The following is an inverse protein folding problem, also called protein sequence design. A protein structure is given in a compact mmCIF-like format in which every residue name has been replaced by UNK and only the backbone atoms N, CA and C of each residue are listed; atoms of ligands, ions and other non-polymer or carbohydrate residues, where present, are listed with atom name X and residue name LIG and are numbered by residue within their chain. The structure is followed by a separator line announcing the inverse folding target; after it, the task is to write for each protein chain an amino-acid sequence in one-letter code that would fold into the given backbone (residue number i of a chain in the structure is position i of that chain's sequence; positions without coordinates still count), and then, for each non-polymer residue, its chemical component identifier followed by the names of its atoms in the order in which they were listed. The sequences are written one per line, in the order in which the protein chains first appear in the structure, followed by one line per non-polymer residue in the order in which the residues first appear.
data_IF_962241872057
#
_entry.id   IF_962241872057
#
_cell.length_a   1.000
_cell.length_b   1.000
_cell.length_c   1.000
_cell.angle_alpha   90.00
_cell.angle_beta   90.00
_cell.angle_gamma   90.00
#
_symmetry.space_group_name_H-M   'P 1'
#
loop_
_entity.id
_entity.type
_entity.pdbx_description
1 polymer ?
#
# COMPACT_ATOMS: atom_id res chain seq x y z
N UNK A 1 21.96 -11.05 -16.94
CA UNK A 1 21.68 -9.69 -16.30
C UNK A 1 21.40 -9.85 -14.95
N UNK A 2 22.37 -9.51 -14.28
CA UNK A 2 21.89 -9.84 -12.59
C UNK A 2 20.47 -9.15 -12.27
N UNK A 3 19.34 -9.79 -11.66
CA UNK A 3 18.76 -8.79 -11.47
C UNK A 3 19.13 -7.80 -10.22
N UNK A 4 18.77 -7.01 -10.24
CA UNK A 4 19.43 -5.92 -8.82
C UNK A 4 17.92 -5.41 -8.16
N UNK A 5 17.16 -6.09 -8.11
CA UNK A 5 15.98 -5.93 -7.57
C UNK A 5 15.03 -4.60 -8.23
N UNK A 6 13.86 -4.50 -7.31
CA UNK A 6 13.17 -3.36 -7.90
C UNK A 6 13.79 -2.05 -7.86
N UNK A 7 12.92 -1.11 -8.49
CA UNK A 7 13.78 0.35 -8.50
C UNK A 7 15.11 0.17 -10.03
N UNK A 8 15.44 1.30 -9.67
CA UNK A 8 16.43 1.94 -10.41
C UNK A 8 17.81 2.44 -9.35
N UNK A 9 18.99 2.70 -9.76
CA UNK A 9 20.40 3.09 -9.00
C UNK A 9 20.24 4.57 -9.00
N UNK A 10 19.24 5.36 -10.04
CA UNK A 10 19.40 6.48 -10.07
C UNK A 10 17.94 7.35 -10.80
N UNK A 11 17.38 8.46 -11.02
CA UNK A 11 16.62 9.46 -11.48
C UNK A 11 16.89 9.18 -12.96
N UNK A 12 18.08 8.97 -13.67
CA UNK A 12 18.69 9.46 -14.54
C UNK A 12 18.74 7.96 -15.42
N UNK A 13 18.63 6.85 -14.55
CA UNK A 13 18.34 5.21 -14.88
C UNK A 13 17.15 5.17 -15.06
N UNK A 14 15.91 5.95 -13.83
CA UNK A 14 14.68 5.39 -13.93
C UNK A 14 13.97 5.93 -15.02
N UNK A 15 14.67 7.48 -16.04
CA UNK A 15 14.13 7.52 -17.33
C UNK A 15 14.40 7.03 -18.45
N UNK A 16 15.60 6.08 -18.58
CA UNK A 16 15.40 5.24 -19.26
C UNK A 16 14.65 4.13 -19.83
N UNK A 17 14.36 3.70 -18.50
CA UNK A 17 13.19 2.41 -18.42
C UNK A 17 12.05 2.54 -19.51
N UNK A 18 11.16 1.88 -19.97
CA UNK A 18 10.15 1.66 -20.92
C UNK A 18 9.20 2.59 -19.95
N UNK A 19 8.23 2.98 -21.21
CA UNK A 19 6.94 3.45 -20.41
C UNK A 19 5.97 2.82 -19.74
N UNK A 20 5.27 3.25 -18.58
CA UNK A 20 4.68 2.60 -17.86
C UNK A 20 3.27 2.59 -18.52
N UNK A 21 2.84 1.45 -18.85
CA UNK A 21 1.52 0.86 -19.25
C UNK A 21 0.27 0.97 -18.13
N UNK A 22 0.32 1.08 -17.00
CA UNK A 22 -0.38 0.91 -16.17
C UNK A 22 -0.75 1.82 -15.68
N UNK A 23 -1.87 2.45 -14.69
CA UNK A 23 -2.03 3.25 -13.26
C UNK A 23 -2.89 2.70 -12.33
N UNK A 24 -2.43 2.04 -11.43
CA UNK A 24 -3.74 1.98 -10.22
C UNK A 24 -3.85 3.60 -9.46
N UNK A 25 -5.56 3.25 -9.70
CA UNK A 25 -5.88 4.55 -7.86
C UNK A 25 -6.85 4.01 -7.09
N UNK A 26 -7.09 4.24 -5.83
CA UNK A 26 -7.78 4.12 -5.46
C UNK A 26 -9.40 4.73 -5.38
N UNK A 27 -10.47 4.20 -5.40
CA UNK A 27 -11.60 5.10 -5.42
C UNK A 27 -12.51 4.69 -4.18
N UNK A 28 -13.17 6.25 -3.82
CA UNK A 28 -14.05 5.82 -2.45
C UNK A 28 -15.27 5.90 -2.34
N UNK A 29 -16.43 5.55 -2.05
CA UNK A 29 -17.48 6.08 -2.02
C UNK A 29 -17.50 6.96 -0.21
N UNK A 30 -16.92 6.93 0.46
CA UNK A 30 -16.77 7.45 1.87
C UNK A 30 -17.12 9.09 1.23
N UNK A 31 -18.71 9.23 2.29
CA UNK A 31 -19.24 10.86 1.64
C UNK A 31 -20.32 10.61 0.74
N UNK A 32 -20.14 9.72 -0.26
CA UNK A 32 -21.00 10.28 -1.23
C UNK A 32 -22.24 9.59 -1.36
N UNK A 33 -23.23 8.97 0.16
CA UNK A 33 -23.92 8.39 0.77
C UNK A 33 -24.39 7.08 -0.33
N UNK A 34 -23.03 6.26 -1.20
CA UNK A 34 -23.35 5.37 -1.65
C UNK A 34 -23.28 4.29 -0.87
N UNK A 35 -23.74 3.25 -0.64
CA UNK A 35 -23.40 1.60 0.13
C UNK A 35 -22.94 0.99 -0.77
N UNK A 36 -21.52 1.20 -1.13
CA UNK A 36 -20.68 -0.29 -1.93
C UNK A 36 -19.55 -0.11 -1.19
N UNK A 37 -18.38 -1.34 -1.53
CA UNK A 37 -17.29 -1.33 -1.27
C UNK A 37 -16.51 0.07 -1.94
N UNK A 38 -15.38 0.66 -1.47
CA UNK A 38 -14.12 0.86 -1.93
C UNK A 38 -13.55 0.32 -2.99
N UNK A 39 -12.88 0.66 -3.97
CA UNK A 39 -12.12 -0.23 -5.10
C UNK A 39 -10.95 0.04 -5.35
N UNK A 40 -9.80 -0.93 -6.04
CA UNK A 40 -8.90 -0.04 -6.77
C UNK A 40 -8.70 -0.46 -7.87
N UNK A 41 -9.17 0.77 -8.98
CA UNK A 41 -8.79 0.75 -10.43
C UNK A 41 -7.42 -0.08 -10.84
N UNK A 42 -7.76 -0.36 -11.64
CA UNK A 42 -6.59 -0.43 -13.10
C UNK A 42 -7.18 0.58 -14.48
N UNK A 43 -6.62 1.44 -14.58
CA UNK A 43 -6.17 2.36 -15.64
C UNK A 43 -5.36 2.04 -16.75
N UNK A 44 -5.86 1.88 -18.13
CA UNK A 44 -4.95 1.69 -19.45
C UNK A 44 -4.04 3.26 -19.83
N UNK A 45 -3.02 3.10 -19.47
CA UNK A 45 -2.19 4.21 -19.84
C UNK A 45 -1.19 4.12 -20.92
N UNK A 46 -1.24 3.19 -21.73
CA UNK A 46 -0.78 2.92 -23.38
C UNK A 46 -1.11 3.98 -23.95
N UNK A 47 -0.47 4.83 -24.48
CA UNK A 47 -1.40 5.77 -25.65
C UNK A 47 -1.38 5.12 -26.73
N UNK A 48 -1.14 3.92 -27.02
CA UNK A 48 -1.36 3.21 -28.58
C UNK A 48 -2.59 2.25 -27.72
N UNK A 49 -2.88 2.32 -27.03
CA UNK A 49 -4.14 0.70 -26.59
C UNK A 49 -5.35 1.30 -27.06
N UNK A 50 -6.19 0.87 -27.37
CA UNK A 50 -7.97 0.87 -27.57
C UNK A 50 -8.63 1.29 -26.84
N UNK A 51 -7.79 1.12 -25.32
CA UNK A 51 -8.77 1.04 -24.03
C UNK A 51 -7.57 2.71 -23.05
N UNK A 52 -6.65 3.41 -23.77
CA UNK A 52 -5.90 4.08 -23.36
C UNK A 52 -6.56 5.02 -22.10
N UNK A 53 -6.69 5.55 -21.17
CA UNK A 53 -7.32 6.38 -20.34
C UNK A 53 -8.57 6.08 -19.79
N UNK A 54 -8.68 4.61 -20.13
CA UNK A 54 -10.24 3.68 -19.71
C UNK A 54 -9.82 3.03 -18.53
N UNK A 55 -10.74 2.80 -17.05
CA UNK A 55 -10.73 1.68 -16.42
C UNK A 55 -11.13 0.58 -17.25
N UNK A 56 -10.09 -0.31 -16.86
CA UNK A 56 -9.83 -1.92 -17.44
C UNK A 56 -10.09 -2.49 -16.27
N UNK A 57 -10.24 -2.31 -15.04
CA UNK A 57 -10.13 -3.41 -14.23
C UNK A 57 -10.45 -2.73 -12.82
N UNK A 58 -11.66 -3.71 -12.01
CA UNK A 58 -11.70 -2.94 -10.69
C UNK A 58 -11.80 -4.00 -9.29
N UNK A 59 -10.79 -3.56 -8.51
CA UNK A 59 -10.72 -5.10 -7.42
C UNK A 59 -11.67 -4.23 -6.31
N UNK A 60 -13.01 -4.38 -6.08
CA UNK A 60 -13.49 -4.22 -4.66
C UNK A 60 -13.28 -5.02 -3.63
N UNK A 61 -13.11 -3.90 -1.84
CA UNK A 61 -12.59 -4.55 -1.30
C UNK A 61 -13.83 -5.50 -0.56
N UNK A 62 -13.63 -5.99 -0.08
CA UNK A 62 -14.40 -7.13 1.01
C UNK A 62 -15.70 -6.31 1.44
N UNK A 63 -14.98 -5.09 2.35
CA UNK A 63 -15.89 -4.36 3.22
C UNK A 63 -16.22 -2.84 3.32
N UNK A 64 -17.35 -2.48 3.38
CA UNK A 64 -17.74 -1.27 3.29
C UNK A 64 -17.54 -0.18 4.03
N UNK A 65 -17.23 1.16 3.64
CA UNK A 65 -16.42 2.11 4.13
C UNK A 65 -15.20 1.99 5.13
N UNK A 66 -14.14 1.56 4.00
CA UNK A 66 -13.12 1.59 4.18
C UNK A 66 -12.16 2.88 4.42
N UNK A 67 -12.78 3.59 3.66
CA UNK A 67 -11.86 4.92 3.22
C UNK A 67 -10.59 3.96 3.21
N UNK A 68 -10.47 3.64 1.71
CA UNK A 68 -9.33 3.27 1.28
C UNK A 68 -8.20 4.65 1.05
N UNK A 69 -6.83 4.54 1.27
CA UNK A 69 -6.18 5.45 1.52
C UNK A 69 -4.70 5.63 0.55
N UNK A 70 -3.48 6.12 1.10
CA UNK A 70 -2.34 6.18 0.69
C UNK A 70 -2.12 4.69 0.17
N UNK A 71 -1.35 3.85 -1.02
CA UNK A 71 -1.03 2.92 -0.98
C UNK A 71 0.44 2.95 -1.65
N UNK A 72 1.47 1.90 -1.14
CA UNK A 72 2.46 1.65 -1.43
C UNK A 72 2.77 0.15 -1.97
N UNK A 73 3.84 -0.28 -2.59
CA UNK A 73 4.09 -0.83 -2.95
C UNK A 73 5.20 -1.47 -1.67
N UNK A 74 5.21 -3.17 -1.63
CA UNK A 74 6.00 -4.16 -0.98
C UNK A 74 7.78 -3.96 -1.68
N UNK A 75 8.21 -3.60 -2.46
CA UNK A 75 9.65 -3.54 -2.41
C UNK A 75 9.61 -2.25 -3.65
N UNK A 76 10.46 -1.14 -3.73
CA UNK A 76 10.79 -0.22 -4.12
C UNK A 76 12.23 0.31 -4.34
N UNK A 77 12.81 1.35 -4.42
CA UNK A 77 14.50 1.89 -4.83
C UNK A 77 15.22 1.33 -3.96
N UNK A 78 14.58 1.50 -3.12
CA UNK A 78 15.31 1.24 -1.66
C UNK A 78 15.53 -0.31 -1.60
N UNK A 79 15.14 -1.01 -2.13
CA UNK A 79 15.48 -2.62 -2.35
C UNK A 79 16.18 -2.60 -3.65
N UNK A 80 16.75 -1.61 -4.52
CA UNK A 80 17.85 -1.88 -5.28
C UNK A 80 18.73 -2.43 -4.62
N UNK A 81 19.60 -3.47 -5.84
CA UNK A 81 20.64 -4.45 -5.27
C UNK A 81 20.24 -5.67 -4.60
N UNK A 82 19.15 -5.65 -3.77
CA UNK A 82 18.38 -7.29 -3.49
C UNK A 82 17.79 -7.95 -4.40
N UNK A 83 18.58 -9.08 -5.30
CA UNK A 83 18.05 -9.47 -6.30
C UNK A 83 16.75 -10.54 -5.61
N UNK A 84 16.44 -10.64 -4.58
CA UNK A 84 15.35 -11.62 -4.18
C UNK A 84 14.08 -10.73 -4.05
N UNK A 85 14.07 -9.43 -3.84
CA UNK A 85 12.90 -8.81 -4.16
C UNK A 85 12.92 -8.46 -5.27
N UNK A 86 10.72 -8.76 -5.54
CA UNK A 86 10.70 -8.08 -6.40
C UNK A 86 8.95 -7.44 -5.96
N UNK A 87 8.59 -6.44 -6.67
CA UNK A 87 7.44 -5.24 -6.78
C UNK A 87 6.58 -5.96 -7.40
N UNK A 88 6.39 -7.00 -6.22
CA UNK A 88 4.80 -7.74 -6.89
C UNK A 88 3.31 -7.49 -6.13
N UNK A 89 3.36 -6.67 -5.18
CA UNK A 89 2.36 -6.08 -4.09
C UNK A 89 1.98 -4.92 -3.83
N UNK A 90 0.71 -4.71 -4.19
CA UNK A 90 0.36 -3.55 -3.49
C UNK A 90 0.12 -2.83 -2.13
N UNK A 91 0.45 -2.58 -0.83
CA UNK A 91 -0.76 -2.53 -0.04
C UNK A 91 -1.59 -1.50 -0.04
N UNK A 92 -2.77 -1.68 0.27
CA UNK A 92 -3.86 -0.29 0.32
C UNK A 92 -4.75 -0.54 1.36
N UNK A 93 -3.95 0.69 2.36
CA UNK A 93 -4.70 1.22 3.35
C UNK A 93 -6.07 1.36 3.55
N UNK A 94 -6.99 0.92 4.41
CA UNK A 94 -8.14 1.44 4.80
C UNK A 94 -8.22 2.41 5.92
N UNK A 95 -8.51 3.51 6.08
CA UNK A 95 -8.18 4.45 7.32
C UNK A 95 -9.16 4.35 8.49
N UNK A 96 -10.44 4.07 7.75
CA UNK A 96 -11.33 3.83 8.74
C UNK A 96 -11.62 2.46 9.61
N UNK A 97 -11.57 1.23 8.41
CA UNK A 97 -11.20 0.32 9.08
C UNK A 97 -10.29 -0.57 9.72
N UNK A 98 -9.31 0.43 9.64
CA UNK A 98 -7.80 0.15 10.11
C UNK A 98 -7.15 -1.11 9.31
N UNK A 99 -7.71 -1.91 8.13
CA UNK A 99 -7.66 -2.88 7.18
C UNK A 99 -6.71 -2.60 6.19
N UNK A 100 -5.50 -3.62 5.97
CA UNK A 100 -4.72 -3.32 5.33
C UNK A 100 -4.74 -4.68 4.37
N UNK A 101 -5.46 -4.10 2.80
CA UNK A 101 -5.57 -5.25 2.06
C UNK A 101 -3.98 -5.18 0.62
N UNK A 102 -3.87 -6.48 0.93
CA UNK A 102 -2.75 -7.01 0.14
C UNK A 102 -2.91 -7.56 -1.54
N UNK A 103 -2.37 -6.98 -2.48
CA UNK A 103 -2.92 -6.68 -3.37
C UNK A 103 -2.04 -7.17 -4.80
N UNK A 104 -1.83 -8.61 -5.55
CA UNK A 104 -1.22 -9.37 -6.12
C UNK A 104 -1.53 -8.63 -7.72
N UNK A 105 0.01 -7.79 -7.73
CA UNK A 105 -0.12 -7.42 -8.97
C UNK A 105 0.97 -8.30 -10.16
N UNK A 106 1.57 -9.10 -9.45
CA UNK A 106 2.10 -9.74 -10.64
C UNK A 106 1.68 -10.39 -11.36
N UNK A 107 0.83 -11.66 -10.94
CA UNK A 107 0.28 -12.53 -11.45
C UNK A 107 -0.48 -12.21 -12.87
N UNK A 108 -1.29 -11.02 -12.80
CA UNK A 108 -2.22 -10.00 -13.61
C UNK A 108 -1.68 -8.88 -13.10
N UNK A 109 -1.31 -8.16 -14.15
CA UNK A 109 -1.48 -6.67 -14.06
C UNK A 109 -2.12 -5.96 -14.72
N UNK A 110 -3.27 -6.27 -15.33
CA UNK A 110 -4.33 -5.57 -15.85
C UNK A 110 -5.91 -5.82 -14.89
N UNK A 111 -5.57 -6.95 -14.20
CA UNK A 111 -6.54 -7.47 -13.83
C UNK A 111 -5.94 -7.70 -12.13
N UNK A 112 -5.57 -6.87 -11.07
CA UNK A 112 -5.05 -7.69 -9.82
C UNK A 112 -5.84 -8.21 -9.30
N UNK A 113 -5.82 -9.13 -8.24
CA UNK A 113 -6.70 -9.97 -6.87
C UNK A 113 -6.12 -9.28 -5.97
N UNK A 114 -6.98 -9.41 -4.88
CA UNK A 114 -6.72 -9.36 -3.32
C UNK A 114 -5.83 -10.85 -2.55
N UNK A 115 -4.93 -10.61 -2.03
CA UNK A 115 -3.71 -11.70 -1.84
C UNK A 115 -4.58 -12.15 -0.57
N UNK A 116 -4.20 -11.09 0.16
CA UNK A 116 -4.31 -11.19 1.55
C UNK A 116 -5.27 -9.87 2.26
N UNK A 117 -5.83 -10.28 3.69
CA UNK A 117 -6.28 -8.86 4.41
C UNK A 117 -5.01 -9.06 5.81
N UNK A 118 -4.24 -7.95 6.27
CA UNK A 118 -4.48 -7.44 7.52
C UNK A 118 -5.53 -7.40 7.97
N UNK A 119 -6.74 -7.64 9.41
CA UNK A 119 -7.39 -6.96 9.36
C UNK A 119 -7.24 -6.14 11.09
N UNK A 120 -7.63 -4.76 10.43
CA UNK A 120 -7.45 -3.78 11.42
C UNK A 120 -7.94 -4.05 13.04
N UNK A 121 -8.74 -5.50 13.87
CA UNK A 121 -8.86 -5.53 15.23
C UNK A 121 -7.21 -6.80 15.51
N UNK A 122 -7.01 -7.53 14.64
CA UNK A 122 -5.17 -7.62 15.11
C UNK A 122 -4.31 -6.82 14.76
N UNK A 123 -4.43 -5.78 13.80
CA UNK A 123 -3.54 -4.90 14.10
C UNK A 123 -3.28 -3.85 15.16
N UNK A 124 -5.16 -3.48 16.07
CA UNK A 124 -5.34 -3.11 16.96
C UNK A 124 -4.24 -3.96 18.45
N UNK A 125 -4.89 -4.88 18.43
CA UNK A 125 -4.67 -6.00 19.33
C UNK A 125 -2.98 -6.13 19.43
N UNK A 126 -2.37 -6.23 18.63
CA UNK A 126 -0.97 -6.43 18.85
C UNK A 126 -0.08 -5.15 18.95
N UNK A 127 -0.49 -4.12 18.44
CA UNK A 127 0.26 -2.74 18.35
C UNK A 127 -0.69 -1.62 19.09
N UNK A 128 -1.88 -1.53 19.14
CA UNK A 128 -1.82 -0.68 19.79
C UNK A 128 -2.21 0.93 19.19
N UNK A 129 -2.50 0.28 17.83
CA UNK A 129 -2.00 0.90 16.64
C UNK A 129 -3.59 1.14 15.42
N UNK A 130 -4.10 2.20 15.06
CA UNK A 130 -5.10 2.33 14.64
C UNK A 130 -5.08 3.45 12.88
N UNK A 131 -5.53 2.91 11.87
CA UNK A 131 -6.38 4.47 10.80
C UNK A 131 -4.77 3.93 10.17
N UNK A 132 -4.17 3.23 9.24
CA UNK A 132 -3.00 3.24 8.55
C UNK A 132 -3.10 4.59 7.49
N UNK A 133 -2.18 5.34 7.58
CA UNK A 133 -1.92 6.04 6.02
C UNK A 133 -1.04 5.46 5.01
N UNK A 134 0.30 6.20 5.01
CA UNK A 134 1.75 6.19 4.14
C UNK A 134 2.35 4.59 4.41
N UNK A 135 2.13 4.18 3.28
CA UNK A 135 3.05 2.77 3.02
C UNK A 135 4.68 2.69 2.76
N UNK A 136 5.79 2.23 3.22
CA UNK A 136 7.09 2.55 2.67
C UNK A 136 7.46 0.99 3.10
N UNK A 137 8.47 0.61 1.41
CA UNK A 137 9.36 -0.27 1.81
C UNK A 137 10.43 -0.38 2.76
N UNK A 138 10.98 -0.76 3.68
CA UNK A 138 12.37 -0.99 4.27
C UNK A 138 13.53 -1.72 3.73
N UNK A 139 13.63 -2.74 2.54
CA UNK A 139 14.87 -3.56 2.51
C UNK A 139 13.56 -4.52 2.41
N UNK A 140 13.85 -5.49 3.42
CA UNK A 140 12.90 -6.51 3.59
C UNK A 140 11.68 -6.61 4.28
N UNK A 141 11.76 -5.41 5.01
CA UNK A 141 10.48 -4.55 6.32
C UNK A 141 9.37 -3.96 5.49
N UNK A 142 8.30 -4.01 5.79
CA UNK A 142 7.59 -2.64 5.51
C UNK A 142 7.12 -1.92 6.62
N UNK A 143 7.07 -0.65 6.84
CA UNK A 143 6.59 0.49 7.65
C UNK A 143 5.66 1.07 7.15
N UNK A 144 4.63 1.31 7.87
CA UNK A 144 3.14 2.08 7.89
C UNK A 144 2.80 3.07 8.52
N UNK A 145 2.71 4.41 8.33
CA UNK A 145 2.62 4.97 9.26
C UNK A 145 0.92 4.99 9.83
N UNK A 146 0.61 5.17 11.26
CA UNK A 146 -0.71 4.96 11.76
C UNK A 146 -1.12 6.18 12.56
N UNK A 147 -2.36 6.61 12.13
CA UNK A 147 -2.55 8.36 12.68
C UNK A 147 -3.30 8.15 14.13
N UNK A 148 -3.35 7.15 14.71
CA UNK A 148 -4.09 6.83 15.81
C UNK A 148 -3.48 5.62 16.76
N UNK A 149 -4.04 5.62 18.35
CA UNK A 149 -3.71 4.75 19.01
C UNK A 149 -5.16 3.72 18.84
N UNK A 150 -5.14 2.20 19.17
CA UNK A 150 -6.59 1.25 19.08
C UNK A 150 -7.58 2.13 19.09
N UNK A 151 -7.68 2.87 20.03
CA UNK A 151 -9.62 3.66 20.20
C UNK A 151 -8.95 5.14 19.12
N UNK A 152 -8.26 5.08 18.44
CA UNK A 152 -8.44 5.99 17.38
C UNK A 152 -8.07 7.81 18.15
N UNK A 153 -7.20 7.49 19.02
CA UNK A 153 -6.75 9.15 20.05
C UNK A 153 -5.00 9.11 19.39
N UNK A 154 -4.38 9.90 19.84
CA UNK A 154 -2.84 10.25 19.81
C UNK A 154 -2.44 9.48 20.91
N UNK A 155 -1.40 8.76 21.07
CA UNK A 155 -0.37 9.31 20.02
C UNK A 155 -0.66 7.96 18.99
N UNK A 156 -0.50 8.28 17.51
CA UNK A 156 -0.26 7.50 16.71
C UNK A 156 0.85 6.40 16.27
N UNK A 157 1.81 5.83 15.40
CA UNK A 157 2.88 5.24 15.42
C UNK A 157 3.52 5.04 13.86
N UNK A 158 4.12 3.76 14.10
CA UNK A 158 4.55 2.94 12.90
C UNK A 158 4.28 1.66 13.51
N UNK A 159 3.29 0.96 12.41
CA UNK A 159 2.91 -0.55 12.17
C UNK A 159 4.75 -0.94 11.43
N UNK A 160 4.82 -1.85 11.93
CA UNK A 160 6.13 -2.46 11.32
C UNK A 160 5.56 -4.06 10.71
N UNK A 161 6.01 -4.16 9.34
CA UNK A 161 5.71 -6.08 9.24
C UNK A 161 6.52 -6.64 8.35
N UNK A 162 6.62 -7.76 8.25
CA UNK A 162 8.01 -8.26 7.70
C UNK A 162 7.25 -8.49 6.22
N UNK A 163 8.83 -9.40 5.36
CA UNK A 163 8.35 -9.42 3.65
C UNK A 163 6.85 -10.47 3.17
N UNK A 164 6.19 -11.25 4.36
CA UNK A 164 5.17 -12.18 4.22
C UNK A 164 4.00 -11.57 5.04
N UNK A 165 4.21 -9.99 5.05
CA UNK A 165 2.80 -9.16 5.56
C UNK A 165 2.65 -9.75 6.83
N UNK A 166 3.17 -10.12 7.78
CA UNK A 166 3.30 -9.82 9.29
C UNK A 166 3.40 -9.29 10.03
N UNK A 167 2.84 -9.28 11.32
CA UNK A 167 2.93 -7.74 11.98
C UNK A 167 3.94 -8.31 12.96
N UNK A 168 5.12 -7.56 13.27
CA UNK A 168 6.57 -7.62 13.81
C UNK A 168 5.81 -7.27 15.31
N UNK A 169 5.39 -5.60 15.13
CA UNK A 169 4.92 -4.50 16.40
C UNK A 169 5.13 -3.42 15.87
N UNK A 170 5.08 -2.73 17.15
CA UNK A 170 5.91 -1.20 16.44
C UNK A 170 7.33 -1.13 16.05
N UNK A 171 7.46 -0.37 15.23
CA UNK A 171 8.61 0.12 14.87
C UNK A 171 9.70 0.95 15.54
N UNK A 172 8.73 2.26 16.42
CA UNK A 172 9.29 3.10 16.92
C UNK A 172 9.29 2.28 18.43
N UNK A 173 10.43 3.01 19.32
CA UNK A 173 9.98 2.62 20.72
C UNK A 173 9.13 4.03 21.26
N UNK A 174 9.07 4.96 21.05
CA UNK A 174 8.51 6.13 21.77
C UNK A 174 7.98 7.14 20.07
N UNK A 175 6.86 7.64 20.39
CA UNK A 175 6.75 8.91 19.74
C UNK A 175 7.00 10.35 20.60
N UNK A 176 7.98 10.18 21.29
CA UNK A 176 8.15 11.27 21.88
C UNK A 176 6.51 12.09 22.12
N UNK A 177 7.33 13.20 21.95
CA UNK A 177 5.87 14.87 21.12
C UNK A 177 4.93 14.63 20.08
N UNK A 178 5.53 13.82 19.20
CA UNK A 178 4.65 13.26 18.10
C UNK A 178 3.29 12.81 18.35
N UNK A 179 2.35 13.36 17.91
CA UNK A 179 1.01 13.18 18.22
C UNK A 179 0.37 12.00 17.36
N UNK A 180 0.75 12.08 15.71
CA UNK A 180 0.25 11.56 14.58
C UNK A 180 1.24 10.67 14.34
N UNK A 181 1.58 10.12 13.47
CA UNK A 181 2.23 9.05 12.40
C UNK A 181 1.22 9.29 11.44
N UNK A 182 1.43 10.38 10.75
CA UNK A 182 0.93 10.89 9.55
C UNK A 182 1.83 9.92 8.45
N UNK A 183 2.73 11.12 7.85
CA UNK A 183 3.39 10.66 6.77
C UNK A 183 4.70 10.68 7.12
N UNK A 184 5.47 9.90 6.25
CA UNK A 184 7.07 9.98 6.70
C UNK A 184 7.73 9.32 5.39
N UNK A 185 9.33 9.97 5.18
CA UNK A 185 10.23 9.37 4.13
C UNK A 185 11.44 9.23 4.72
#
# INVERSE_FOLDING_TARGET
MECCGPGYASPSEAMKAPREKILYTIAIYTGTGIQKPDYLCTIDADPASPTYSKVIHRLEMPDIGDELHHMGWNACSSCFDDGLMSRSYLLVPGVRSSNIYIVDTATDPRSPRLFKTIKGADIKSKTDLSAPHTVHCLGSEIIISMLGNAKGEAPGGYLHLNRDFEILGRWENSMGDIPFGYDFW
#
